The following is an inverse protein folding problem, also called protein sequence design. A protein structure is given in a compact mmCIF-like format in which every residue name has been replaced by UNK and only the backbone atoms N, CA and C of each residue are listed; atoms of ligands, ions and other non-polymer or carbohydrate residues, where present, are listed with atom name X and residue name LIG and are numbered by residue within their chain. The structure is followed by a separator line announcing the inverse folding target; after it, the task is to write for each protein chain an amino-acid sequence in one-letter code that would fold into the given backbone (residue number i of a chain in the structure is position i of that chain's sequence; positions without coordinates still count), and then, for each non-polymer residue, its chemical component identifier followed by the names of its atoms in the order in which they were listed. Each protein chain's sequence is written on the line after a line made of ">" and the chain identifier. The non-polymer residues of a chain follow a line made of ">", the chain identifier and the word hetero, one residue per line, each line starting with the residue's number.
data_IF_128882694325
#
_entry.id   IF_128882694325
#
_cell.length_a   1.000
_cell.length_b   1.000
_cell.length_c   1.000
_cell.angle_alpha   90.00
_cell.angle_beta   90.00
_cell.angle_gamma   90.00
#
_symmetry.space_group_name_H-M   'P 1'
#
loop_
_entity.id
_entity.type
_entity.pdbx_description
1 polymer ?
#
# COMPACT_ATOMS: atom_id res chain seq x y z
N UNK A 1 -8.80 8.59 -8.45
CA UNK A 1 -8.44 9.49 -8.09
C UNK A 1 -9.69 10.45 -8.70
N UNK A 2 -9.71 10.42 -9.77
CA UNK A 2 -10.94 11.49 -10.06
C UNK A 2 -12.09 11.88 -9.64
N UNK A 3 -12.97 10.91 -9.07
CA UNK A 3 -13.71 11.47 -7.99
C UNK A 3 -13.44 12.30 -7.03
N UNK A 4 -11.93 12.33 -6.21
CA UNK A 4 -11.86 13.09 -4.83
C UNK A 4 -11.97 14.68 -5.72
N UNK A 5 -12.52 15.25 -5.17
CA UNK A 5 -13.11 16.87 -5.48
C UNK A 5 -11.65 17.66 -4.72
N UNK A 6 -11.63 18.84 -4.61
CA UNK A 6 -10.44 19.88 -4.87
C UNK A 6 -9.43 19.48 -4.15
N UNK A 7 -8.67 20.04 -3.32
CA UNK A 7 -7.21 19.31 -2.60
C UNK A 7 -6.21 19.22 -3.47
N UNK A 8 -6.30 20.51 -4.83
CA UNK A 8 -5.15 20.50 -6.47
C UNK A 8 -4.04 20.09 -5.76
N UNK A 9 -3.35 20.63 -4.84
CA UNK A 9 -2.28 20.77 -3.98
C UNK A 9 -1.70 19.41 -3.50
N UNK A 10 -2.76 18.70 -2.68
CA UNK A 10 -2.51 17.31 -2.24
C UNK A 10 -2.01 16.64 -3.26
N UNK A 11 -3.06 16.62 -4.17
CA UNK A 11 -3.28 16.02 -5.36
C UNK A 11 -2.01 15.79 -6.10
N UNK A 12 -1.20 16.91 -6.74
CA UNK A 12 -0.46 17.07 -7.03
C UNK A 12 0.79 17.02 -6.83
N UNK A 13 1.15 16.88 -5.20
CA UNK A 13 2.13 16.34 -4.49
C UNK A 13 2.34 14.27 -4.39
N UNK A 14 0.75 13.97 -4.49
CA UNK A 14 0.97 12.34 -4.37
C UNK A 14 0.91 11.92 -5.65
N UNK A 15 0.75 12.53 -6.90
CA UNK A 15 0.94 12.69 -8.43
C UNK A 15 2.62 12.60 -8.20
N UNK A 16 3.34 13.07 -7.63
CA UNK A 16 4.91 13.98 -8.62
C UNK A 16 5.53 12.45 -7.19
N UNK A 17 5.20 12.24 -5.74
CA UNK A 17 5.84 11.35 -5.12
C UNK A 17 5.53 9.87 -5.83
N UNK A 18 4.01 9.03 -6.28
CA UNK A 18 3.83 8.18 -6.98
C UNK A 18 4.63 8.30 -8.58
N UNK A 19 4.88 9.02 -8.82
CA UNK A 19 5.66 9.08 -10.07
C UNK A 19 7.22 8.80 -9.62
N UNK A 20 8.01 9.44 -8.71
CA UNK A 20 9.17 9.29 -8.33
C UNK A 20 9.24 8.32 -7.60
N UNK A 21 8.30 7.47 -6.75
CA UNK A 21 8.76 6.39 -5.45
C UNK A 21 8.77 7.14 -4.21
N UNK A 22 8.47 8.50 -3.98
CA UNK A 22 8.43 9.02 -2.59
C UNK A 22 7.84 8.70 -1.73
N UNK A 23 8.32 8.38 -0.45
CA UNK A 23 7.31 8.15 0.63
C UNK A 23 6.98 9.62 0.71
N UNK A 24 5.01 9.50 1.73
CA UNK A 24 4.51 10.84 1.63
C UNK A 24 3.92 10.40 3.50
N UNK A 25 4.00 11.79 3.91
CA UNK A 25 3.42 12.51 5.09
C UNK A 25 2.17 13.14 4.79
N UNK A 26 0.75 12.84 5.40
CA UNK A 26 -0.48 13.68 5.13
C UNK A 26 -0.76 13.98 6.23
N UNK A 27 -0.25 15.57 6.59
CA UNK A 27 -1.15 16.31 7.86
C UNK A 27 -2.13 17.54 7.29
N UNK A 28 -3.06 17.32 8.73
CA UNK A 28 -3.98 18.50 8.34
C UNK A 28 -5.14 18.09 9.53
N UNK A 29 -6.12 18.90 9.84
CA UNK A 29 -6.90 18.90 10.72
C UNK A 29 -8.25 17.18 9.98
N UNK A 30 -8.70 16.96 11.54
CA UNK A 30 -9.72 16.00 11.29
C UNK A 30 -10.80 16.38 10.35
N UNK A 31 -10.92 14.97 9.74
CA UNK A 31 -12.05 15.36 8.42
C UNK A 31 -11.73 16.04 6.81
N UNK A 32 -10.14 16.30 7.04
CA UNK A 32 -9.67 16.54 5.86
C UNK A 32 -9.49 16.31 4.39
N UNK A 33 -10.23 15.20 5.03
CA UNK A 33 -10.10 13.90 3.85
C UNK A 33 -8.67 13.09 3.35
N UNK A 34 -7.58 12.80 4.85
CA UNK A 34 -6.22 12.59 4.59
C UNK A 34 -6.53 10.96 4.21
N UNK A 35 -7.57 10.37 4.80
CA UNK A 35 -7.65 9.01 5.11
C UNK A 35 -8.10 8.60 3.24
N UNK A 36 -9.08 9.43 2.79
CA UNK A 36 -9.61 9.37 1.55
C UNK A 36 -8.62 9.03 0.60
N UNK A 37 -7.56 10.72 0.27
CA UNK A 37 -6.31 11.01 -0.21
C UNK A 37 -5.72 9.36 -0.17
N UNK A 38 -5.06 8.55 1.06
CA UNK A 38 -4.37 7.98 1.25
C UNK A 38 -5.05 6.36 0.29
N UNK A 39 -6.01 6.49 0.75
CA UNK A 39 -7.09 5.10 0.29
C UNK A 39 -7.05 5.16 -1.37
N UNK A 40 -7.07 6.72 -1.87
CA UNK A 40 -7.49 6.91 -3.36
C UNK A 40 -5.99 6.49 -4.46
N UNK A 41 -5.02 6.35 -3.49
CA UNK A 41 -3.05 6.53 -3.71
C UNK A 41 -3.24 5.45 -4.87
N UNK A 42 -3.47 4.34 -4.48
CA UNK A 42 -3.07 2.82 -5.58
C UNK A 42 -3.85 3.27 -6.46
N UNK A 43 -4.59 3.61 -6.76
CA UNK A 43 -5.33 3.96 -8.30
C UNK A 43 -4.39 4.88 -9.32
N UNK A 44 -3.33 5.41 -8.51
CA UNK A 44 -2.81 6.62 -9.20
C UNK A 44 -1.21 5.89 -9.56
N UNK A 45 -0.66 4.76 -8.11
CA UNK A 45 0.74 4.19 -8.89
C UNK A 45 0.63 3.71 -10.23
N UNK A 46 1.97 4.04 -10.62
CA UNK A 46 2.49 3.12 -11.91
C UNK A 46 2.52 1.43 -11.90
N UNK A 47 1.82 0.93 -12.78
CA UNK A 47 1.75 0.07 -13.09
C UNK A 47 3.00 -1.07 -12.45
N UNK A 48 2.83 -2.42 -11.77
CA UNK A 48 4.19 -3.20 -11.60
C UNK A 48 4.54 -3.60 -12.41
N UNK A 49 6.06 -3.86 -12.85
CA UNK A 49 7.19 -4.61 -13.74
C UNK A 49 6.81 -6.16 -13.13
N UNK A 50 7.12 -6.93 -14.43
CA UNK A 50 7.00 -7.87 -14.11
C UNK A 50 7.65 -8.87 -13.06
N UNK A 51 8.69 -8.16 -12.91
CA UNK A 51 9.54 -8.60 -11.33
C UNK A 51 9.32 -8.04 -10.10
N UNK A 52 8.57 -6.85 -9.93
CA UNK A 52 7.93 -6.28 -9.08
C UNK A 52 6.73 -7.61 -8.45
N UNK A 53 6.00 -7.67 -9.78
CA UNK A 53 4.70 -8.54 -9.30
C UNK A 53 5.13 -9.89 -8.73
N UNK A 54 6.33 -10.34 -9.47
CA UNK A 54 6.73 -12.05 -8.86
C UNK A 54 7.67 -11.52 -7.30
N UNK A 55 8.10 -10.53 -7.14
CA UNK A 55 8.81 -10.35 -5.66
C UNK A 55 7.53 -9.92 -4.69
N UNK A 56 6.53 -9.10 -4.98
CA UNK A 56 5.29 -9.30 -4.21
C UNK A 56 4.78 -10.53 -4.10
N UNK A 57 4.60 -11.37 -5.18
CA UNK A 57 4.15 -12.94 -5.30
C UNK A 57 4.80 -13.62 -4.40
N UNK A 58 5.47 -13.29 -4.12
CA UNK A 58 6.59 -14.40 -3.20
C UNK A 58 6.99 -13.76 -1.55
N UNK A 59 5.89 -12.84 -1.29
CA UNK A 59 5.60 -12.43 -0.03
C UNK A 59 4.42 -12.92 0.46
N UNK A 60 3.27 -12.91 -0.59
CA UNK A 60 2.20 -13.20 -0.35
C UNK A 60 1.84 -15.03 -0.53
N UNK A 61 2.68 -15.39 -1.11
CA UNK A 61 2.52 -17.09 -1.19
C UNK A 61 3.13 -17.68 -0.05
N UNK A 62 4.47 -16.93 0.81
CA UNK A 62 4.61 -16.95 1.80
C UNK A 62 3.78 -17.18 2.86
N UNK A 63 2.79 -15.78 3.13
CA UNK A 63 1.89 -15.44 3.79
C UNK A 63 0.75 -16.20 3.71
N UNK A 64 0.79 -17.13 2.54
CA UNK A 64 -0.40 -18.11 2.36
C UNK A 64 -1.81 -16.65 2.50
N UNK A 65 -1.36 -16.00 1.63
CA UNK A 65 -2.44 -14.63 1.53
C UNK A 65 -2.73 -14.97 -0.49
N UNK A 66 -2.57 -15.73 -1.43
CA UNK A 66 -3.12 -15.80 -2.64
C UNK A 66 -3.94 -15.55 -3.04
N UNK A 67 -4.58 -14.57 -3.86
CA UNK A 67 -5.99 -15.18 -3.99
C UNK A 67 -6.14 -16.52 -4.84
N UNK A 68 -7.05 -17.13 -4.61
CA UNK A 68 -7.89 -18.88 -5.44
C UNK A 68 -7.53 -17.88 -6.79
N UNK A 69 -7.20 -18.93 -7.37
CA UNK A 69 -6.88 -18.78 -9.57
C UNK A 69 -5.64 -17.51 -9.81
N UNK A 70 -5.75 -16.89 -8.66
CA UNK A 70 -4.18 -15.81 -9.24
C UNK A 70 -2.73 -15.67 -8.54
N UNK A 71 -2.74 -16.64 -8.75
CA UNK A 71 -1.16 -17.12 -8.89
C UNK A 71 -0.13 -16.01 -8.92
N UNK A 72 -0.38 -14.62 -9.78
CA UNK A 72 0.59 -13.99 -9.73
C UNK A 72 -0.31 -12.01 -9.22
N UNK A 73 0.52 -11.25 -8.69
CA UNK A 73 -0.02 -10.15 -7.96
C UNK A 73 0.21 -9.16 -8.93
N UNK A 74 -0.98 -8.41 -9.32
CA UNK A 74 -0.57 -7.79 -10.52
C UNK A 74 -1.04 -6.15 -10.26
N UNK A 75 -1.71 -5.58 -9.26
CA UNK A 75 -2.15 -4.51 -8.25
C UNK A 75 -0.57 -4.09 -7.37
N UNK A 76 -0.62 -3.13 -7.05
CA UNK A 76 0.40 -2.50 -5.84
C UNK A 76 -0.43 -2.68 -4.89
N UNK A 77 0.12 -3.45 -3.94
CA UNK A 77 -0.79 -3.35 -2.57
C UNK A 77 -0.81 -2.44 -1.88
N UNK A 78 -1.94 -2.49 -1.25
CA UNK A 78 -2.34 -1.02 -0.13
C UNK A 78 -2.36 -1.69 1.42
N UNK A 79 -1.74 -1.40 2.25
CA UNK A 79 -2.35 -1.72 3.86
C UNK A 79 -2.79 -0.40 4.56
N UNK A 80 -3.66 -1.18 5.26
CA UNK A 80 -4.41 0.35 6.19
C UNK A 80 -4.79 -0.78 7.49
N UNK A 81 -3.65 -0.89 8.15
CA UNK A 81 -3.55 -1.98 9.64
C UNK A 81 -4.07 -0.37 10.77
N UNK A 82 -4.66 -1.43 11.54
CA UNK A 82 -5.52 -1.08 12.54
C UNK A 82 -4.14 -0.04 13.68
N UNK A 83 -4.40 0.88 14.12
CA UNK A 83 -3.88 1.82 15.05
C UNK A 83 -3.48 1.09 16.06
N UNK A 84 -4.09 -0.18 16.62
CA UNK A 84 -3.65 -0.70 17.91
C UNK A 84 -3.09 -1.90 17.31
N UNK A 85 -2.31 -2.15 16.28
CA UNK A 85 -1.51 -3.09 15.79
C UNK A 85 -0.50 -3.80 16.77
N UNK A 86 -0.11 -4.47 16.97
CA UNK A 86 1.14 -5.26 17.94
C UNK A 86 2.38 -4.85 16.61
N UNK A 87 3.38 -4.46 17.75
CA UNK A 87 4.89 -4.60 16.68
C UNK A 87 5.22 -6.25 15.92
N UNK A 88 4.97 -6.47 16.53
CA UNK A 88 4.25 -8.60 15.40
C UNK A 88 4.02 -8.16 14.60
N UNK A 89 2.71 -7.78 14.63
CA UNK A 89 1.63 -7.34 13.18
C UNK A 89 2.53 -6.66 12.30
N UNK A 90 2.90 -5.20 12.40
CA UNK A 90 3.18 -4.97 11.95
C UNK A 90 4.91 -5.08 11.04
N UNK A 91 5.73 -5.60 11.93
CA UNK A 91 7.00 -5.73 11.25
C UNK A 91 6.87 -7.15 10.52
N UNK A 92 5.80 -8.35 11.21
CA UNK A 92 5.88 -9.80 11.02
C UNK A 92 6.80 -10.52 12.72
N UNK A 93 6.47 -11.61 12.92
CA UNK A 93 6.98 -12.15 13.94
C UNK A 93 6.50 -13.43 14.08
N UNK A 94 6.15 -13.92 14.97
CA UNK A 94 5.38 -14.89 15.90
C UNK A 94 6.79 -16.32 16.17
N UNK A 95 5.90 -17.37 16.59
CA UNK A 95 6.97 -18.36 16.73
C UNK A 95 7.02 -19.33 15.59
N UNK A 96 6.53 -19.13 14.61
CA UNK A 96 6.67 -19.25 13.40
C UNK A 96 6.25 -18.11 12.41
N UNK A 97 7.72 -17.28 11.96
CA UNK A 97 7.86 -16.36 11.87
C UNK A 97 6.98 -15.65 10.17
N UNK A 98 5.88 -15.22 10.47
CA UNK A 98 4.91 -14.74 9.46
C UNK A 98 5.67 -12.90 8.79
N UNK A 99 5.29 -12.95 7.38
CA UNK A 99 4.95 -11.36 7.07
C UNK A 99 4.47 -10.54 7.94
N UNK A 100 4.78 -9.62 8.26
CA UNK A 100 3.52 -8.12 8.49
C UNK A 100 3.26 -7.33 8.07
N UNK A 101 2.36 -6.37 8.03
CA UNK A 101 1.97 -5.54 7.47
C UNK A 101 2.88 -4.70 6.20
N UNK A 102 3.53 -3.94 6.87
CA UNK A 102 4.90 -3.48 6.16
C UNK A 102 5.43 -4.54 5.05
N UNK A 103 5.64 -5.56 5.03
CA UNK A 103 6.20 -6.76 4.26
C UNK A 103 4.99 -6.83 3.31
N UNK A 104 3.73 -6.54 3.64
CA UNK A 104 2.73 -7.09 2.83
C UNK A 104 2.43 -6.11 2.05
N UNK A 105 3.27 -4.75 2.33
CA UNK A 105 2.64 -3.03 1.97
C UNK A 105 3.62 -3.52 0.84
N UNK A 106 4.88 -4.25 0.41
CA UNK A 106 6.42 -4.44 -0.65
C UNK A 106 5.31 -3.75 -1.55
N UNK A 107 6.33 -2.63 -2.34
CA UNK A 107 6.40 -2.56 -3.71
C UNK A 107 4.83 -1.29 -3.84
N UNK A 108 4.04 -0.99 -2.84
CA UNK A 108 2.87 -0.23 -2.71
C UNK A 108 2.64 0.48 -1.44
#
# INVERSE_FOLDING_TARGET
>A
FRDVKGQEHAKRALEVACAGGHNVLLKGPPGAGKTLLARALPSILPKLTLREALDITRIYSVADALPAGEPLVRTRPFRSPHHTISHAGLVGGGRWPKPGEISLAHRG
#
